data_IF_354158168900
#
_entry.id   IF_354158168900
#
_cell.length_a   1.000
_cell.length_b   1.000
_cell.length_c   1.000
_cell.angle_alpha   90.00
_cell.angle_beta   90.00
_cell.angle_gamma   90.00
#
_symmetry.space_group_name_H-M   'P 1'
#
loop_
_entity.id
_entity.type
_entity.pdbx_description
1 polymer ?
#
# COMPACT_ATOMS: atom_id res chain seq x y z
N UNK A 1 12.30 -45.35 -5.88
CA UNK A 1 11.92 -45.88 -4.82
C UNK A 1 10.79 -45.17 -4.31
N UNK A 2 9.41 -45.83 -4.82
CA UNK A 2 7.80 -45.29 -4.37
C UNK A 2 7.60 -45.36 -3.07
N UNK A 3 7.94 -44.23 -1.94
CA UNK A 3 6.76 -44.39 -1.25
C UNK A 3 5.69 -43.03 -1.20
N UNK A 4 4.95 -43.69 -2.00
CA UNK A 4 3.39 -42.42 -1.98
C UNK A 4 2.73 -42.57 -0.38
N UNK A 5 3.25 -42.46 0.45
CA UNK A 5 2.73 -42.79 1.83
C UNK A 5 1.01 -42.08 1.21
N UNK A 6 -0.14 -43.07 1.46
CA UNK A 6 -1.53 -42.73 1.61
C UNK A 6 -1.87 -41.44 2.53
N UNK A 7 -1.31 -41.00 3.26
CA UNK A 7 -1.24 -39.60 4.32
C UNK A 7 -0.90 -38.34 3.31
N UNK A 8 -0.41 -38.12 2.63
CA UNK A 8 0.58 -37.46 1.75
C UNK A 8 -0.91 -36.82 0.69
N UNK A 9 -1.57 -37.63 0.01
CA UNK A 9 -3.09 -37.80 -0.46
C UNK A 9 -3.77 -37.45 0.28
N UNK A 10 -4.11 -37.31 1.20
CA UNK A 10 -5.19 -37.11 1.97
C UNK A 10 -5.01 -35.73 2.55
N UNK A 11 -3.60 -35.10 2.80
CA UNK A 11 -3.32 -33.98 2.90
C UNK A 11 -3.51 -32.97 1.54
N UNK A 12 -3.17 -33.26 0.63
CA UNK A 12 -2.91 -32.60 -0.51
C UNK A 12 -4.71 -32.40 -1.17
N UNK A 13 -5.80 -33.32 -0.84
CA UNK A 13 -7.25 -33.10 -0.89
C UNK A 13 -7.74 -32.48 -0.22
N UNK A 14 -6.82 -32.41 1.43
CA UNK A 14 -7.51 -31.33 2.10
C UNK A 14 -7.27 -29.88 1.91
N UNK A 15 -5.91 -29.67 1.52
CA UNK A 15 -5.32 -28.34 0.79
C UNK A 15 -5.79 -28.00 -0.06
N UNK A 16 -6.34 -28.50 -1.09
CA UNK A 16 -7.26 -28.64 -1.95
C UNK A 16 -8.61 -27.79 -1.83
N UNK A 17 -9.26 -28.32 -0.54
CA UNK A 17 -10.51 -27.91 0.12
C UNK A 17 -10.30 -26.14 0.47
N UNK A 18 -9.47 -25.69 0.68
CA UNK A 18 -8.83 -24.58 0.68
C UNK A 18 -8.92 -23.35 0.09
N UNK A 19 -9.88 -22.07 0.11
CA UNK A 19 -10.16 -21.29 -1.22
C UNK A 19 -9.15 -20.85 -1.58
N UNK A 20 -8.93 -20.98 -2.88
CA UNK A 20 -7.62 -20.66 -3.54
C UNK A 20 -6.06 -21.05 -3.75
N UNK A 21 -6.32 -22.52 -3.11
CA UNK A 21 -5.06 -23.81 -3.04
C UNK A 21 -5.72 -24.40 -4.24
N UNK A 22 -5.15 -24.01 -5.44
CA UNK A 22 -5.42 -25.20 -6.17
C UNK A 22 -4.39 -26.36 -6.53
N UNK A 23 -3.97 -27.39 -7.01
CA UNK A 23 -3.51 -28.42 -7.41
C UNK A 23 -1.88 -28.44 -7.27
N UNK A 24 -1.61 -27.54 -7.32
CA UNK A 24 0.06 -27.17 -7.89
C UNK A 24 0.66 -25.83 -6.70
N UNK A 25 -0.97 -25.47 -5.54
CA UNK A 25 -0.10 -24.87 -4.78
C UNK A 25 -0.19 -25.68 -3.42
N UNK A 26 -0.98 -26.99 -3.41
CA UNK A 26 -1.41 -27.96 -2.54
C UNK A 26 0.10 -28.55 -2.75
N UNK A 27 0.69 -29.19 -3.71
CA UNK A 27 1.85 -29.68 -3.48
C UNK A 27 2.98 -29.17 -3.22
N UNK A 28 3.18 -27.69 -3.36
CA UNK A 28 4.14 -27.11 -2.97
C UNK A 28 3.98 -26.47 -1.44
N UNK A 29 2.66 -26.37 -0.67
CA UNK A 29 2.28 -26.72 0.55
C UNK A 29 2.74 -28.06 1.16
N UNK A 30 3.00 -28.98 0.87
CA UNK A 30 2.77 -30.33 1.32
C UNK A 30 3.94 -30.19 1.49
N UNK A 31 5.14 -29.85 0.39
CA UNK A 31 6.28 -30.08 0.15
C UNK A 31 7.29 -29.67 1.66
N UNK A 32 6.70 -28.43 1.80
CA UNK A 32 6.99 -27.53 2.96
C UNK A 32 6.24 -28.13 4.60
N UNK A 33 5.56 -28.75 4.45
CA UNK A 33 4.82 -29.30 5.91
C UNK A 33 3.86 -28.41 5.61
N UNK A 34 3.28 -27.65 5.24
CA UNK A 34 1.82 -26.90 5.42
C UNK A 34 0.46 -27.71 5.43
N UNK A 35 -0.34 -27.84 6.38
CA UNK A 35 -1.33 -28.54 6.15
C UNK A 35 -2.79 -27.55 6.07
N UNK A 36 -3.76 -28.12 5.66
CA UNK A 36 -4.72 -27.26 5.82
C UNK A 36 -5.43 -26.26 6.65
N UNK A 37 -5.11 -27.26 8.09
CA UNK A 37 -5.42 -26.42 9.41
C UNK A 37 -4.32 -25.38 9.20
N UNK A 38 -2.85 -25.69 8.96
CA UNK A 38 -1.99 -24.54 9.07
C UNK A 38 -2.48 -23.49 8.50
N UNK A 39 -3.64 -22.92 7.36
CA UNK A 39 -4.11 -21.80 6.94
C UNK A 39 -4.99 -21.60 7.50
N UNK A 40 -5.85 -22.49 8.19
CA UNK A 40 -7.50 -22.08 8.99
C UNK A 40 -7.25 -21.64 10.22
N UNK A 41 -6.20 -21.91 11.30
CA UNK A 41 -5.37 -21.75 12.28
C UNK A 41 -4.14 -20.32 12.55
N UNK A 42 -4.46 -20.00 11.05
CA UNK A 42 -3.52 -18.42 10.66
C UNK A 42 -1.91 -19.12 11.20
N UNK A 43 -1.56 -19.90 11.08
CA UNK A 43 0.08 -20.18 11.43
C UNK A 43 0.89 -20.14 10.43
N UNK A 44 0.55 -19.63 9.53
CA UNK A 44 0.93 -19.61 8.36
C UNK A 44 0.97 -17.59 7.78
N UNK A 45 2.31 -17.09 7.29
CA UNK A 45 2.27 -16.32 7.08
C UNK A 45 2.14 -15.80 5.50
N UNK A 46 1.41 -14.49 5.01
CA UNK A 46 1.80 -14.25 3.57
C UNK A 46 3.77 -14.39 2.73
N UNK A 47 4.35 -14.17 3.97
CA UNK A 47 5.84 -14.48 3.59
C UNK A 47 6.17 -15.90 3.51
N UNK A 48 5.88 -16.79 4.18
CA UNK A 48 6.16 -18.24 4.52
C UNK A 48 5.38 -19.12 3.11
N UNK A 49 4.20 -18.43 2.77
CA UNK A 49 3.97 -18.77 1.88
C UNK A 49 4.73 -18.48 0.04
N UNK A 50 5.35 -17.29 0.09
CA UNK A 50 5.81 -16.79 -0.76
C UNK A 50 6.94 -17.00 -0.95
N UNK A 51 7.99 -17.65 0.04
CA UNK A 51 8.94 -17.86 0.32
C UNK A 51 9.36 -19.72 0.03
N UNK A 52 7.96 -20.20 0.69
CA UNK A 52 7.58 -21.84 -0.17
C UNK A 52 7.41 -22.09 -1.48
N UNK A 53 7.51 -20.88 -2.19
CA UNK A 53 7.11 -20.83 -3.74
C UNK A 53 6.24 -20.52 -4.24
N UNK A 54 5.07 -20.26 -3.34
CA UNK A 54 3.83 -20.27 -3.85
C UNK A 54 3.65 -18.36 -4.84
N UNK A 55 2.89 -18.82 -5.56
CA UNK A 55 2.39 -17.50 -6.28
C UNK A 55 2.23 -16.19 -5.81
N UNK A 56 2.70 -15.13 -5.64
CA UNK A 56 2.60 -13.55 -5.00
C UNK A 56 0.88 -13.47 -5.25
N UNK A 57 0.80 -13.51 -6.15
CA UNK A 57 -0.87 -13.22 -6.54
C UNK A 57 -2.23 -14.31 -5.79
N UNK A 58 -1.40 -15.80 -5.47
CA UNK A 58 -2.35 -16.17 -4.64
C UNK A 58 -2.41 -16.44 -3.57
N UNK A 59 -0.88 -16.41 -2.99
CA UNK A 59 -0.38 -16.05 -1.68
C UNK A 59 -1.61 -14.98 -1.23
N UNK A 60 -1.43 -13.80 -2.03
CA UNK A 60 -2.08 -12.51 -1.30
C UNK A 60 -4.05 -12.81 -1.41
N UNK A 61 -4.42 -13.39 -2.55
CA UNK A 61 -5.54 -13.98 -2.23
C UNK A 61 -5.96 -14.56 -1.19
N UNK A 62 -5.05 -15.82 -0.76
CA UNK A 62 -5.38 -16.83 0.52
C UNK A 62 -5.42 -16.17 1.58
N UNK A 63 -4.15 -15.39 1.61
CA UNK A 63 -4.05 -13.88 2.61
C UNK A 63 -5.17 -13.07 3.09
N UNK A 64 -6.17 -13.09 1.80
CA UNK A 64 -7.55 -12.13 2.21
C UNK A 64 -8.45 -12.68 2.70
N UNK A 65 -8.49 -13.85 1.96
CA UNK A 65 -9.49 -15.24 2.42
C UNK A 65 -9.71 -15.79 3.87
N UNK A 66 -8.34 -15.88 4.03
CA UNK A 66 -8.09 -16.77 5.18
C UNK A 66 -7.46 -15.53 6.55
N UNK A 67 -7.71 -14.16 6.44
CA UNK A 67 -7.60 -12.82 7.18
C UNK A 67 -5.53 -13.55 7.86
N UNK A 68 -4.61 -13.74 7.16
CA UNK A 68 -3.62 -14.01 7.73
C UNK A 68 -2.81 -13.03 7.62
N UNK A 69 -2.15 -12.95 8.67
CA UNK A 69 -0.78 -12.01 8.86
C UNK A 69 -0.02 -12.14 7.71
N UNK A 70 1.03 -10.74 7.34
CA UNK A 70 2.12 -10.70 6.39
C UNK A 70 3.29 -11.38 6.34
N UNK A 71 3.99 -11.13 8.13
CA UNK A 71 4.84 -11.79 8.73
C UNK A 71 4.42 -11.93 10.05
N UNK A 72 4.93 -13.13 10.70
CA UNK A 72 4.79 -13.50 12.13
C UNK A 72 6.54 -12.42 12.75
N UNK A 73 7.57 -12.14 12.06
CA UNK A 73 8.21 -11.38 12.33
C UNK A 73 7.97 -10.14 11.84
N UNK A 74 8.21 -8.98 13.23
CA UNK A 74 7.55 -7.45 12.80
C UNK A 74 8.93 -6.52 13.13
N UNK A 75 10.13 -7.32 13.61
CA UNK A 75 11.19 -6.72 13.98
C UNK A 75 12.04 -6.55 12.57
N UNK A 76 12.64 -7.65 12.33
CA UNK A 76 13.64 -7.77 11.45
C UNK A 76 13.24 -7.20 9.46
N UNK A 77 11.97 -7.14 9.23
CA UNK A 77 11.54 -6.60 8.04
C UNK A 77 11.68 -4.78 8.26
N UNK A 78 11.92 -4.65 9.09
CA UNK A 78 11.76 -2.77 9.05
C UNK A 78 13.54 -2.28 8.93
N UNK A 79 14.31 -3.61 9.85
CA UNK A 79 15.60 -3.22 9.84
C UNK A 79 16.22 -3.42 8.69
N UNK A 80 15.72 -4.66 7.62
CA UNK A 80 15.83 -4.35 6.09
C UNK A 80 15.65 -3.38 5.26
N UNK A 81 14.12 -3.28 5.80
CA UNK A 81 14.05 -1.79 4.59
C UNK A 81 14.13 -0.64 5.12
N UNK A 82 14.79 0.00 6.50
CA UNK A 82 15.84 0.69 6.77
C UNK A 82 17.34 0.73 5.99
N UNK A 83 17.70 -0.29 5.90
CA UNK A 83 19.12 -0.22 5.13
C UNK A 83 18.66 -0.27 3.42
N UNK A 84 17.70 -0.65 2.94
CA UNK A 84 17.05 -0.46 1.60
C UNK A 84 17.03 0.69 1.06
N UNK A 85 16.66 1.93 2.27
CA UNK A 85 16.19 3.20 1.75
C UNK A 85 17.68 4.02 1.85
N UNK A 86 18.03 4.30 0.61
CA UNK A 86 18.80 5.16 0.07
C UNK A 86 18.66 6.44 0.45
N UNK A 87 19.52 7.04 1.20
CA UNK A 87 19.54 8.37 2.11
C UNK A 87 19.46 8.48 3.61
N UNK A 88 19.55 7.54 4.24
CA UNK A 88 19.35 7.78 5.48
C UNK A 88 20.46 7.57 6.24
N UNK A 89 21.03 8.90 6.95
CA UNK A 89 22.24 9.34 7.37
C UNK A 89 22.47 8.35 8.65
N UNK A 90 23.96 8.40 8.80
CA UNK A 90 24.13 7.62 9.95
C UNK A 90 23.56 8.07 11.52
N UNK A 91 23.39 9.01 11.71
CA UNK A 91 22.62 9.67 12.98
C UNK A 91 21.36 9.29 12.72
N UNK A 92 20.54 9.13 11.65
CA UNK A 92 19.01 9.07 11.36
C UNK A 92 19.10 7.76 11.91
N UNK A 93 20.31 6.94 11.41
CA UNK A 93 19.92 5.48 11.65
C UNK A 93 20.23 4.97 12.62
N UNK A 94 21.13 5.37 13.49
CA UNK A 94 21.31 5.48 15.17
C UNK A 94 20.61 5.68 15.63
N UNK A 95 19.69 6.83 15.64
CA UNK A 95 18.55 7.25 16.15
C UNK A 95 16.86 6.29 15.95
N UNK A 96 16.79 5.45 14.87
CA UNK A 96 16.48 4.71 14.24
C UNK A 96 16.36 3.36 15.67
N UNK A 97 17.64 3.16 15.02
CA UNK A 97 17.96 1.20 16.35
C UNK A 97 17.91 1.72 17.50
N UNK A 98 17.77 3.40 18.28
CA UNK A 98 18.17 3.25 19.84
C UNK A 98 16.02 3.30 20.05
N UNK A 99 15.29 3.81 18.96
CA UNK A 99 14.02 3.56 19.01
C UNK A 99 13.60 2.04 19.08
N UNK A 100 13.66 1.31 18.78
CA UNK A 100 13.41 -0.19 18.13
C UNK A 100 13.55 -1.03 19.69
N UNK A 101 14.16 -0.38 20.45
CA UNK A 101 14.21 -1.30 21.70
C UNK A 101 12.81 -1.23 23.26
N UNK A 102 12.38 -0.12 23.09
CA UNK A 102 11.66 0.34 24.12
C UNK A 102 10.56 -0.12 23.95
N UNK A 103 10.07 -0.52 22.88
CA UNK A 103 8.57 -0.67 22.65
C UNK A 103 8.19 -2.04 23.37
N UNK A 104 8.89 -3.26 23.42
CA UNK A 104 8.45 -4.79 24.13
C UNK A 104 9.09 -4.73 25.34
N UNK A 105 8.83 -3.60 26.58
CA UNK A 105 9.47 -3.67 27.66
C UNK A 105 7.84 -3.80 28.34
N UNK A 106 6.64 -3.06 27.95
CA UNK A 106 5.15 -3.22 28.19
C UNK A 106 4.60 -4.14 28.18
N UNK A 107 4.78 -5.39 27.84
CA UNK A 107 4.11 -6.80 27.00
C UNK A 107 4.11 -7.62 28.40
N UNK A 108 4.90 -7.54 29.61
CA UNK A 108 5.08 -8.75 30.77
C UNK A 108 4.66 -7.94 32.12
N UNK A 109 3.47 -8.43 32.38
CA UNK A 109 3.16 -8.54 34.08
C UNK A 109 2.47 -7.53 34.26
N UNK A 110 0.93 -8.16 34.21
CA UNK A 110 -0.32 -7.11 34.95
C UNK A 110 -1.75 -8.40 35.01
N UNK A 111 -1.70 -9.30 35.81
CA UNK A 111 -2.42 -10.06 36.89
C UNK A 111 -2.74 -9.36 37.60
N UNK A 112 -4.08 -8.97 37.64
CA UNK A 112 -4.93 -8.40 37.98
C UNK A 112 -6.16 -9.71 38.61
N UNK A 113 -5.93 -10.15 39.52
CA UNK A 113 -6.93 -10.71 40.91
C UNK A 113 -7.11 -9.71 41.66
N UNK A 114 -8.52 -9.05 41.72
CA UNK A 114 -9.29 -8.99 42.76
C UNK A 114 -9.14 -8.94 43.89
N UNK A 115 -8.56 -7.89 44.15
CA UNK A 115 -8.70 -7.49 46.24
C UNK A 115 -9.02 -6.09 46.08
N UNK A 116 -9.76 -6.19 47.58
CA UNK A 116 -10.30 -4.86 48.13
C UNK A 116 -9.59 -4.36 49.23
N UNK A 117 -9.80 -3.00 49.17
CA UNK A 117 -9.86 -2.04 50.89
C UNK A 117 -8.35 -1.66 51.37
N UNK A 118 -9.41 -0.25 50.96
CA UNK A 118 -8.55 0.63 52.46
C UNK A 118 -7.30 1.48 51.83
N UNK A 119 -8.03 3.06 51.06
CA UNK A 119 -7.89 3.93 52.04
C UNK A 119 -6.41 5.33 52.30
N UNK A 120 -5.75 5.69 51.80
CA UNK A 120 -5.21 7.31 52.46
C UNK A 120 -5.27 8.32 51.15
N UNK A 121 -5.91 9.40 52.03
CA UNK A 121 -6.17 10.71 51.27
C UNK A 121 -4.54 11.06 51.09
N UNK A 122 -4.18 11.52 50.54
CA UNK A 122 -2.96 12.43 50.09
C UNK A 122 -3.56 13.68 48.94
N UNK A 123 -3.77 14.75 49.23
CA UNK A 123 -4.42 16.34 48.02
C UNK A 123 -3.13 16.26 47.30
N UNK A 124 -3.03 16.22 46.31
CA UNK A 124 -1.83 17.51 45.43
C UNK A 124 -2.83 17.65 44.06
N UNK A 125 -3.08 19.15 44.16
CA UNK A 125 -3.28 19.84 43.22
C UNK A 125 -2.77 19.87 41.47
N UNK A 126 -3.52 19.39 40.33
CA UNK A 126 -2.86 19.06 39.49
C UNK A 126 -3.42 18.88 38.50
N UNK A 127 -4.73 19.86 37.90
CA UNK A 127 -5.51 20.04 36.99
C UNK A 127 -4.69 19.97 35.63
N UNK A 128 -4.35 19.11 34.78
CA UNK A 128 -4.73 19.22 33.39
C UNK A 128 -5.31 18.10 33.04
N UNK A 129 -6.26 19.09 32.32
CA UNK A 129 -7.52 18.34 31.39
C UNK A 129 -6.90 17.45 30.09
N UNK A 130 -6.23 16.60 30.26
CA UNK A 130 -6.17 15.81 28.86
C UNK A 130 -7.00 14.76 28.69
N UNK A 131 -8.61 15.69 28.88
CA UNK A 131 -9.87 14.56 28.04
C UNK A 131 -9.83 14.78 26.78
N UNK A 132 -9.23 13.90 26.03
CA UNK A 132 -8.95 13.57 24.66
C UNK A 132 -10.38 13.30 24.41
N UNK A 133 -10.89 13.80 22.94
CA UNK A 133 -12.38 13.14 23.17
C UNK A 133 -12.62 11.63 22.15
N UNK A 134 -12.87 11.02 23.23
CA UNK A 134 -13.32 9.28 22.59
C UNK A 134 -14.48 9.71 21.70
N UNK A 135 -14.58 10.93 20.85
CA UNK A 135 -15.33 10.49 19.28
C UNK A 135 -14.48 10.44 18.18
N UNK A 136 -15.06 9.17 17.68
CA UNK A 136 -14.46 8.88 16.56
C UNK A 136 -15.20 9.69 15.65
N UNK A 137 -13.92 10.64 14.87
CA UNK A 137 -14.93 11.67 14.03
C UNK A 137 -15.18 10.96 12.42
N UNK A 138 -16.45 10.54 12.40
CA UNK A 138 -16.87 9.90 11.53
C UNK A 138 -16.40 10.37 10.04
N UNK A 139 -15.66 9.78 9.20
CA UNK A 139 -14.91 10.08 7.87
C UNK A 139 -15.66 10.42 7.22
N UNK A 140 -15.47 11.89 5.98
CA UNK A 140 -16.78 12.07 5.40
C UNK A 140 -17.08 11.37 4.33
N UNK A 141 -18.03 10.75 4.62
CA UNK A 141 -19.20 9.92 3.54
C UNK A 141 -19.10 11.18 2.47
N UNK A 142 -18.91 10.86 1.42
CA UNK A 142 -19.19 11.25 -0.24
C UNK A 142 -20.78 11.21 -0.23
N UNK A 143 -21.00 12.58 -0.14
CA UNK A 143 -22.49 13.01 -0.30
C UNK A 143 -22.98 12.29 -1.39
N UNK A 144 -23.64 11.02 -0.68
CA UNK A 144 -25.42 11.04 -1.59
C UNK A 144 -25.72 12.07 -2.54
N UNK A 145 -25.52 12.06 -3.87
CA UNK A 145 -25.42 13.21 -4.50
C UNK A 145 -27.15 12.35 -5.38
N UNK A 146 -28.29 12.88 -4.90
CA UNK A 146 -29.55 12.52 -5.61
C UNK A 146 -29.81 13.11 -6.96
N UNK A 147 -29.63 12.15 -7.65
CA UNK A 147 -29.80 12.70 -9.02
C UNK A 147 -31.30 11.77 -9.37
N UNK A 148 -32.37 12.46 -9.41
CA UNK A 148 -33.46 12.75 -10.20
C UNK A 148 -34.14 11.61 -10.79
N UNK A 149 -35.24 10.68 -10.37
CA UNK A 149 -36.42 9.77 -11.28
C UNK A 149 -36.69 10.66 -12.54
N UNK A 150 -37.02 9.37 -13.30
CA UNK A 150 -37.69 9.08 -14.42
C UNK A 150 -37.50 8.17 -15.61
N UNK A 151 -37.48 7.83 -16.31
CA UNK A 151 -38.72 6.54 -16.43
C UNK A 151 -38.25 5.62 -17.42
N UNK A 152 -39.08 4.50 -17.74
CA UNK A 152 -38.78 3.05 -18.06
C UNK A 152 -38.92 2.72 -19.65
N UNK A 153 -37.98 1.77 -19.90
CA UNK A 153 -38.53 1.01 -21.07
C UNK A 153 -37.65 -0.13 -20.97
N UNK A 154 -37.95 -0.90 -20.46
CA UNK A 154 -38.66 -2.25 -21.76
C UNK A 154 -37.31 -3.61 -21.84
N UNK A 155 -37.06 -4.34 -21.41
CA UNK A 155 -36.49 -5.73 -22.05
C UNK A 155 -35.62 -6.09 -22.65
N UNK A 156 -34.81 -7.04 -22.34
CA UNK A 156 -34.31 -8.62 -23.46
C UNK A 156 -32.96 -8.15 -24.44
N UNK A 157 -31.56 -8.18 -24.04
CA UNK A 157 -30.83 -9.30 -24.35
C UNK A 157 -30.15 -9.56 -23.70
N UNK A 158 -30.26 -10.70 -23.25
CA UNK A 158 -28.77 -11.58 -22.93
C UNK A 158 -27.62 -11.86 -24.29
N UNK A 159 -27.07 -10.58 -24.12
CA UNK A 159 -26.07 -11.04 -24.52
C UNK A 159 -24.47 -11.38 -24.26
N UNK A 160 -24.59 -12.69 -24.60
CA UNK A 160 -23.14 -13.26 -23.71
C UNK A 160 -22.15 -12.89 -24.37
N UNK A 161 -21.78 -11.79 -23.29
CA UNK A 161 -20.06 -11.26 -23.13
C UNK A 161 -19.01 -12.50 -23.82
N UNK A 162 -18.50 -12.72 -25.09
CA UNK A 162 -17.40 -13.71 -24.62
C UNK A 162 -15.99 -12.54 -24.67
N UNK A 163 -15.96 -12.19 -23.78
CA UNK A 163 -14.68 -11.30 -23.71
C UNK A 163 -13.63 -12.41 -24.03
N UNK A 164 -13.17 -11.83 -24.73
CA UNK A 164 -12.21 -12.18 -25.82
C UNK A 164 -10.78 -11.11 -25.14
N UNK A 165 -10.00 -11.89 -23.87
CA UNK A 165 -9.25 -10.98 -22.89
C UNK A 165 -8.53 -10.47 -23.73
N UNK A 166 -8.17 -9.34 -24.70
CA UNK A 166 -7.17 -8.68 -25.60
C UNK A 166 -7.27 -7.69 -25.83
N UNK A 167 -8.36 -6.54 -25.28
CA UNK A 167 -8.02 -5.26 -25.81
C UNK A 167 -8.72 -3.94 -24.74
N UNK A 168 -10.13 -4.23 -24.22
CA UNK A 168 -10.75 -3.54 -23.54
C UNK A 168 -10.34 -3.18 -21.89
N UNK A 169 -9.52 -4.29 -21.52
CA UNK A 169 -9.04 -3.68 -19.84
C UNK A 169 -8.43 -3.12 -20.30
N UNK A 170 -7.53 -2.90 -21.04
CA UNK A 170 -6.15 -2.12 -21.38
C UNK A 170 -6.07 -0.90 -21.88
N UNK A 171 -7.22 -0.85 -23.03
CA UNK A 171 -8.17 0.64 -23.00
C UNK A 171 -8.77 1.08 -22.26
N UNK A 172 -9.37 0.60 -21.00
CA UNK A 172 -10.08 0.97 -20.33
C UNK A 172 -8.85 1.65 -18.97
N UNK A 173 -7.66 1.16 -19.17
CA UNK A 173 -6.84 1.18 -18.07
C UNK A 173 -5.49 2.25 -18.51
N UNK A 174 -5.90 2.48 -19.49
CA UNK A 174 -5.11 3.78 -20.62
C UNK A 174 -5.71 5.04 -20.40
N UNK A 175 -6.75 4.97 -20.17
CA UNK A 175 -7.97 5.88 -20.23
C UNK A 175 -8.38 6.57 -18.53
N UNK A 176 -7.89 5.35 -17.93
CA UNK A 176 -8.20 5.60 -16.88
C UNK A 176 -6.66 6.58 -16.08
N UNK A 177 -5.50 6.20 -16.79
CA UNK A 177 -3.88 6.46 -16.77
C UNK A 177 -3.94 8.04 -17.52
N UNK A 178 -4.74 8.09 -18.36
CA UNK A 178 -4.86 9.01 -19.23
C UNK A 178 -5.53 10.20 -18.63
N UNK A 179 -6.65 10.04 -17.45
CA UNK A 179 -7.69 11.00 -17.21
C UNK A 179 -6.62 11.45 -15.52
N UNK A 180 -5.82 10.38 -15.70
CA UNK A 180 -4.76 10.81 -13.88
C UNK A 180 -3.78 11.39 -14.38
N UNK A 181 -3.03 11.83 -15.67
CA UNK A 181 -1.93 11.93 -15.36
C UNK A 181 -2.05 13.77 -15.58
N UNK A 182 -1.04 13.89 -14.77
CA UNK A 182 -0.46 15.61 -14.71
C UNK A 182 -0.91 15.77 -15.79
N UNK A 183 -0.95 17.52 -16.03
CA UNK A 183 -0.87 18.24 -17.25
C UNK A 183 1.19 18.31 -17.69
N UNK A 184 0.97 17.32 -18.89
CA UNK A 184 2.53 17.79 -18.86
C UNK A 184 3.06 18.81 -19.45
N UNK A 185 4.12 19.08 -19.22
CA UNK A 185 5.40 20.14 -19.61
C UNK A 185 4.90 20.93 -21.37
N UNK A 186 4.62 19.25 -22.22
CA UNK A 186 4.55 20.48 -23.42
C UNK A 186 3.06 21.11 -23.71
N UNK A 187 2.45 20.70 -22.93
CA UNK A 187 1.33 21.32 -23.58
C UNK A 187 1.04 23.15 -23.06
N UNK A 188 2.31 23.67 -21.94
CA UNK A 188 3.12 24.94 -22.14
C UNK A 188 3.59 25.77 -23.46
N UNK A 189 2.87 26.83 -24.24
CA UNK A 189 3.22 27.85 -24.95
C UNK A 189 4.28 28.10 -25.17
N UNK A 190 5.01 28.12 -23.89
CA UNK A 190 6.54 29.15 -23.38
C UNK A 190 7.55 28.31 -23.58
N UNK A 191 7.23 26.64 -23.79
CA UNK A 191 8.27 25.51 -23.72
C UNK A 191 8.38 24.76 -25.74
N UNK A 192 9.20 25.00 -25.83
CA UNK A 192 9.45 23.92 -27.25
C UNK A 192 10.04 22.85 -26.79
N UNK A 193 9.56 22.00 -27.80
CA UNK A 193 9.99 20.23 -27.51
C UNK A 193 11.60 19.90 -27.06
N UNK A 194 12.33 20.79 -27.54
CA UNK A 194 13.50 20.58 -26.67
C UNK A 194 13.58 20.98 -25.30
N UNK A 195 13.19 22.53 -24.79
CA UNK A 195 13.06 22.68 -23.52
C UNK A 195 12.28 21.80 -22.87
N UNK A 196 11.35 21.19 -23.21
CA UNK A 196 10.71 19.95 -22.54
C UNK A 196 11.23 18.74 -22.31
N UNK A 197 11.86 18.21 -23.41
CA UNK A 197 12.70 17.70 -23.57
C UNK A 197 13.92 17.22 -22.15
N UNK A 198 14.49 18.25 -21.97
CA UNK A 198 15.57 19.11 -20.82
C UNK A 198 15.02 18.96 -19.46
N UNK A 199 14.34 19.55 -19.30
CA UNK A 199 13.11 19.56 -18.23
C UNK A 199 12.91 17.85 -18.31
N UNK A 200 12.51 16.91 -18.75
CA UNK A 200 12.24 15.22 -17.96
C UNK A 200 13.02 15.07 -18.19
N UNK A 201 14.63 15.39 -18.26
CA UNK A 201 15.98 14.53 -18.44
C UNK A 201 16.04 15.18 -16.13
N UNK A 202 15.80 16.50 -16.27
CA UNK A 202 16.15 17.06 -14.77
C UNK A 202 14.25 16.95 -14.10
N UNK A 203 13.72 15.32 -14.03
CA UNK A 203 12.75 14.91 -13.80
C UNK A 203 11.33 15.88 -13.86
N UNK A 204 11.49 16.85 -14.29
CA UNK A 204 10.66 17.75 -14.43
C UNK A 204 9.39 17.27 -15.41
N UNK A 205 8.07 16.68 -15.59
CA UNK A 205 7.58 15.77 -16.57
C UNK A 205 6.18 17.01 -16.59
N UNK A 206 5.63 17.52 -15.39
CA UNK A 206 4.56 18.17 -15.42
C UNK A 206 4.39 19.47 -14.60
N UNK A 207 3.41 20.64 -15.49
CA UNK A 207 3.13 21.81 -15.56
C UNK A 207 3.11 21.91 -13.88
N UNK A 208 2.18 21.49 -12.87
CA UNK A 208 2.15 21.36 -11.09
C UNK A 208 3.90 21.12 -10.95
N UNK A 209 4.75 20.26 -11.35
CA UNK A 209 5.98 20.06 -11.45
C UNK A 209 6.66 21.39 -11.32
N UNK A 210 7.08 21.73 -12.72
CA UNK A 210 7.13 22.77 -12.48
C UNK A 210 6.95 24.12 -12.01
N UNK A 211 5.24 24.36 -11.78
CA UNK A 211 4.91 25.78 -11.03
C UNK A 211 5.52 25.50 -9.69
N UNK A 212 6.10 24.51 -9.11
CA UNK A 212 6.68 24.23 -7.63
C UNK A 212 7.91 23.95 -7.77
N UNK A 213 8.95 23.98 -8.41
CA UNK A 213 10.00 23.69 -8.67
C UNK A 213 10.95 25.12 -8.31
N UNK A 214 12.04 24.85 -8.15
CA UNK A 214 13.27 25.83 -7.60
C UNK A 214 13.81 26.36 -9.25
N UNK A 215 13.04 28.13 -9.36
CA UNK A 215 13.56 28.59 -10.91
C UNK A 215 15.46 28.68 -10.89
N UNK A 216 15.90 28.87 -9.62
CA UNK A 216 17.10 29.22 -9.36
C UNK A 216 18.12 28.02 -9.97
N UNK A 217 17.43 26.81 -8.81
CA UNK A 217 17.96 25.37 -9.01
C UNK A 217 17.86 24.52 -10.94
N UNK A 218 16.62 25.26 -11.30
CA UNK A 218 16.25 24.35 -12.41
C UNK A 218 17.29 25.04 -13.77
N UNK A 219 17.79 26.38 -13.55
CA UNK A 219 18.24 27.57 -14.10
C UNK A 219 19.81 27.02 -14.62
N UNK A 220 20.33 26.17 -13.04
CA UNK A 220 22.04 26.04 -12.82
C UNK A 220 21.94 24.18 -13.49
N UNK A 221 21.10 23.35 -13.11
CA UNK A 221 20.98 22.48 -13.40
C UNK A 221 20.83 21.94 -15.06
N UNK A 222 20.37 23.04 -15.47
CA UNK A 222 20.10 23.03 -17.26
C UNK A 222 21.37 23.71 -17.82
N UNK A 223 22.05 24.57 -16.98
CA UNK A 223 22.98 25.51 -17.12
C UNK A 223 22.60 26.54 -18.14
N UNK A 224 20.69 26.94 -18.16
CA UNK A 224 20.33 27.78 -18.88
C UNK A 224 20.43 29.44 -17.90
N UNK A 225 19.84 30.22 -18.61
CA UNK A 225 19.75 31.39 -18.10
C UNK A 225 18.01 31.79 -16.86
N UNK A 226 18.59 31.82 -16.05
CA UNK A 226 17.35 32.15 -14.88
C UNK A 226 15.90 33.08 -15.45
N UNK A 227 16.44 33.42 -16.02
CA UNK A 227 15.23 34.39 -16.91
C UNK A 227 14.44 33.98 -17.77
N UNK A 228 15.26 32.66 -18.51
CA UNK A 228 14.04 31.73 -19.53
C UNK A 228 13.61 31.40 -18.30
N UNK A 229 13.87 30.53 -17.34
CA UNK A 229 13.19 29.57 -16.32
C UNK A 229 12.11 30.26 -15.51
N UNK A 230 12.67 31.25 -15.00
CA UNK A 230 11.61 32.32 -14.65
C UNK A 230 9.82 32.55 -15.48
N UNK A 231 10.63 32.73 -16.79
CA UNK A 231 9.35 32.17 -17.94
C UNK A 231 8.65 31.40 -17.84
N UNK A 232 9.34 30.34 -17.88
CA UNK A 232 8.69 29.17 -18.07
C UNK A 232 7.68 28.33 -16.79
N UNK A 233 8.44 29.23 -15.33
CA UNK A 233 8.08 28.98 -13.98
C UNK A 233 6.55 29.88 -13.88
N UNK A 234 6.78 30.71 -14.23
CA UNK A 234 5.20 31.59 -14.69
C UNK A 234 4.14 31.24 -15.31
N UNK A 235 4.32 31.14 -16.64
CA UNK A 235 3.84 30.38 -17.53
C UNK A 235 3.04 28.87 -16.90
N UNK A 236 3.79 28.46 -16.15
CA UNK A 236 2.99 27.22 -15.64
C UNK A 236 2.26 27.28 -14.42
N UNK A 237 2.23 28.48 -13.64
CA UNK A 237 1.98 28.87 -11.98
C UNK A 237 0.37 29.67 -13.28
N UNK A 238 0.53 30.24 -13.81
CA UNK A 238 -0.95 30.81 -14.66
C UNK A 238 -2.05 29.75 -15.51
N UNK A 239 -0.99 28.59 -16.11
CA UNK A 239 -1.51 27.59 -16.67
C UNK A 239 -2.10 26.37 -15.84
N UNK A 240 -1.55 27.01 -14.24
CA UNK A 240 -2.02 25.94 -13.03
C UNK A 240 -3.67 26.56 -11.79
N UNK A 241 -3.74 27.56 -11.78
CA UNK A 241 -4.73 28.40 -11.45
C UNK A 241 -5.90 28.36 -12.32
#
# INVERSE_FOLDING_TARGET
>A
MSSDSPESSTVEAALESVRFVGPATAAVLEREGYDATAITDKRVSFRMLVEAGVNPGVAAKIRREHSLSWSFDSGGDLDRRSAQIRGLGSAEAEWIAASAGDWEADSTGGDHTAVDDSAVDDESDGQADDTWPNEPTPWPTHGESEAVTSAAADSTAADTATTDGSGDAISAEAAWRARSKPTPVEDLAAIDTAAAEQLAEAGITSVRSLATADAEHVADVLELSQAVVDEWYQAARDAYE
#
